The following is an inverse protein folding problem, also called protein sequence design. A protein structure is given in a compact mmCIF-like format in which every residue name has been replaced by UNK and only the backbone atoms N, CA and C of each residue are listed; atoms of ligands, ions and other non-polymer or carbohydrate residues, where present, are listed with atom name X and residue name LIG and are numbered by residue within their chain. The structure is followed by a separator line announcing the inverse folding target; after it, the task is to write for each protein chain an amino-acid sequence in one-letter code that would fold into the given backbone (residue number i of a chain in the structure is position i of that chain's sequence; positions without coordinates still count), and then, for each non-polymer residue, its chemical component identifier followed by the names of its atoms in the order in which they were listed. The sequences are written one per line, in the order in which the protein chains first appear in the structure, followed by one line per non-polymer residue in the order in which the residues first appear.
data_IF_890798296516
#
_entry.id   IF_890798296516
#
_cell.length_a   1.000
_cell.length_b   1.000
_cell.length_c   1.000
_cell.angle_alpha   90.00
_cell.angle_beta   90.00
_cell.angle_gamma   90.00
#
_symmetry.space_group_name_H-M   'P 1'
#
loop_
_entity.id
_entity.type
_entity.pdbx_description
1 polymer ?
#
# COMPACT_ATOMS: atom_id res chain seq x y z
N UNK A 1 9.57 -7.99 12.47
CA UNK A 1 9.04 -6.65 11.42
C UNK A 1 7.84 -7.80 11.22
N UNK A 2 8.15 -8.85 9.71
CA UNK A 2 7.13 -8.79 8.92
C UNK A 2 5.94 -10.08 9.98
N UNK A 3 6.24 -10.47 11.34
CA UNK A 3 5.45 -11.40 11.79
C UNK A 3 4.41 -10.42 12.37
N UNK A 4 5.11 -9.30 12.94
CA UNK A 4 3.80 -8.35 13.58
C UNK A 4 2.92 -7.24 12.47
N UNK A 5 3.38 -7.14 11.74
CA UNK A 5 2.49 -6.24 10.02
C UNK A 5 2.07 -7.58 10.08
N UNK A 6 2.02 -8.13 9.97
CA UNK A 6 1.10 -9.67 8.96
C UNK A 6 -0.28 -10.16 10.35
N UNK A 7 -0.42 -10.06 11.30
CA UNK A 7 -0.96 -10.39 12.51
C UNK A 7 -1.69 -8.93 12.37
N UNK A 8 -1.28 -7.65 12.49
CA UNK A 8 -1.98 -6.50 12.19
C UNK A 8 -3.23 -6.51 11.31
N UNK A 9 -2.44 -6.76 9.97
CA UNK A 9 -3.03 -6.99 8.44
C UNK A 9 -4.55 -8.02 8.55
N UNK A 10 -4.02 -9.14 9.38
CA UNK A 10 -5.02 -10.36 9.35
C UNK A 10 -5.97 -10.05 10.10
N UNK A 11 -5.54 -9.18 11.29
CA UNK A 11 -6.71 -8.83 12.18
C UNK A 11 -7.85 -7.91 11.71
N UNK A 12 -7.45 -7.08 10.50
CA UNK A 12 -8.04 -5.59 10.40
C UNK A 12 -8.39 -5.71 8.71
N UNK A 13 -8.06 -7.28 8.03
CA UNK A 13 -8.91 -7.74 6.60
C UNK A 13 -9.64 -8.79 6.94
N UNK A 14 -9.87 -9.12 8.01
CA UNK A 14 -10.58 -10.21 8.45
C UNK A 14 -11.95 -10.23 8.30
N UNK A 15 -12.70 -11.29 7.41
CA UNK A 15 -13.96 -10.85 6.88
C UNK A 15 -14.37 -10.37 5.66
N UNK A 16 -13.25 -9.06 5.49
CA UNK A 16 -13.51 -8.36 4.24
C UNK A 16 -13.72 -8.62 2.95
N UNK A 17 -14.43 -8.76 2.01
CA UNK A 17 -15.06 -9.27 0.95
C UNK A 17 -14.27 -8.41 0.12
N UNK A 18 -14.13 -7.37 0.33
CA UNK A 18 -13.65 -6.12 -0.77
C UNK A 18 -12.55 -5.15 -0.54
N UNK A 19 -11.31 -5.35 -0.80
CA UNK A 19 -10.12 -4.88 0.01
C UNK A 19 -9.54 -3.92 -1.77
N UNK A 20 -9.18 -2.85 -1.36
CA UNK A 20 -8.29 -1.67 -2.19
C UNK A 20 -6.91 -2.10 -1.56
N UNK A 21 -5.89 -1.76 -2.63
CA UNK A 21 -4.79 -1.17 -2.25
C UNK A 21 -4.54 0.16 -2.70
N UNK A 22 -4.17 0.98 -2.54
CA UNK A 22 -3.22 2.05 -2.98
C UNK A 22 -1.82 2.17 -3.15
N UNK A 23 -1.08 2.01 -4.27
CA UNK A 23 0.48 1.97 -3.93
C UNK A 23 0.31 3.57 -4.65
N UNK A 24 1.68 4.39 -3.82
CA UNK A 24 2.21 5.72 -3.58
C UNK A 24 3.42 6.01 -3.89
N UNK A 25 3.56 7.47 -4.58
CA UNK A 25 4.95 7.21 -4.68
C UNK A 25 5.47 7.52 -6.17
N UNK A 26 7.11 8.09 -6.81
CA UNK A 26 7.22 8.54 -7.81
C UNK A 26 8.10 7.54 -8.37
N UNK A 27 7.74 6.72 -9.38
CA UNK A 27 8.74 5.87 -9.97
C UNK A 27 9.88 6.17 -11.05
N UNK A 28 10.27 6.94 -11.07
CA UNK A 28 11.36 8.21 -11.33
C UNK A 28 12.17 8.55 -10.16
N UNK A 29 11.92 8.46 -9.14
CA UNK A 29 12.77 8.52 -8.15
C UNK A 29 13.37 7.46 -7.02
N UNK A 30 13.96 6.61 -7.55
CA UNK A 30 14.30 5.94 -7.03
C UNK A 30 13.78 4.93 -6.16
N UNK A 31 13.79 4.57 -4.57
CA UNK A 31 12.52 3.68 -3.59
C UNK A 31 11.25 4.62 -3.28
N UNK A 32 11.05 5.64 -3.83
CA UNK A 32 9.79 6.97 -3.70
C UNK A 32 8.66 5.46 -4.77
N UNK A 33 9.20 4.62 -5.89
CA UNK A 33 8.74 3.99 -6.84
C UNK A 33 7.53 2.59 -6.02
N UNK A 34 8.16 2.59 -4.45
CA UNK A 34 8.14 1.23 -3.75
C UNK A 34 6.33 1.15 -3.95
N UNK A 35 5.56 2.23 -3.58
CA UNK A 35 4.39 1.97 -3.54
C UNK A 35 3.76 1.38 -5.00
N UNK A 36 4.29 1.94 -5.93
CA UNK A 36 4.39 1.65 -7.58
C UNK A 36 4.63 -0.07 -8.11
N UNK A 37 5.76 -0.07 -7.42
CA UNK A 37 6.09 -1.68 -7.82
C UNK A 37 5.25 -2.53 -7.30
N UNK A 38 4.54 -1.98 -5.36
CA UNK A 38 3.42 -3.15 -5.48
C UNK A 38 2.76 -3.91 -6.01
N UNK A 39 2.12 -2.13 -6.59
CA UNK A 39 0.93 -2.48 -7.25
C UNK A 39 1.01 -3.68 -8.38
N UNK A 40 1.70 -2.87 -9.08
CA UNK A 40 2.00 -4.14 -10.66
C UNK A 40 2.06 -5.24 -10.11
N UNK A 41 3.24 -5.67 -9.02
CA UNK A 41 3.60 -7.09 -8.85
C UNK A 41 2.06 -7.85 -8.16
N UNK A 42 1.48 -6.87 -7.42
CA UNK A 42 0.18 -7.32 -6.78
C UNK A 42 -0.76 -8.12 -7.85
N UNK A 43 -1.09 -7.20 -9.10
CA UNK A 43 -2.05 -7.00 -10.22
C UNK A 43 -1.61 -8.64 -11.28
N UNK A 44 -0.25 -8.43 -11.17
CA UNK A 44 0.14 -9.76 -12.26
C UNK A 44 -0.26 -10.52 -10.81
N UNK A 45 0.03 -11.17 -9.93
CA UNK A 45 -0.28 -12.17 -9.12
C UNK A 45 -1.66 -12.13 -9.13
N UNK A 46 -2.20 -11.19 -9.18
CA UNK A 46 -4.06 -11.25 -9.08
C UNK A 46 -4.64 -11.96 -10.56
N UNK A 47 -4.21 -11.53 -11.54
CA UNK A 47 -4.26 -11.92 -13.09
C UNK A 47 -3.49 -13.27 -13.09
N UNK A 48 -2.86 -13.93 -12.66
CA UNK A 48 -2.38 -15.20 -12.43
C UNK A 48 -3.40 -16.39 -11.53
N UNK A 49 -3.24 -16.06 -10.92
CA UNK A 49 -3.86 -17.01 -9.87
C UNK A 49 -5.41 -15.70 -9.04
N UNK A 50 -6.20 -16.08 -9.48
CA UNK A 50 -7.76 -14.93 -9.06
C UNK A 50 -8.36 -15.38 -8.02
N UNK A 51 -9.19 -14.30 -7.24
CA UNK A 51 -9.56 -14.89 -6.40
C UNK A 51 -10.89 -15.36 -6.58
N UNK A 52 -11.68 -15.86 -6.01
CA UNK A 52 -12.97 -16.57 -6.09
C UNK A 52 -14.48 -16.47 -5.64
N UNK A 53 -13.89 -15.52 -4.29
CA UNK A 53 -14.89 -14.92 -3.29
C UNK A 53 -14.41 -13.38 -3.18
N UNK A 54 -13.37 -13.18 -3.08
CA UNK A 54 -12.71 -11.92 -2.36
C UNK A 54 -12.78 -10.85 -3.88
N UNK A 55 -12.84 -10.01 -3.82
CA UNK A 55 -12.95 -8.69 -4.60
C UNK A 55 -11.82 -7.89 -4.74
N UNK A 56 -10.36 -7.82 -5.43
CA UNK A 56 -9.35 -6.96 -4.88
C UNK A 56 -8.58 -6.34 -5.85
N UNK A 57 -8.70 -5.18 -5.81
CA UNK A 57 -7.96 -4.46 -6.53
C UNK A 57 -6.97 -3.10 -5.88
N UNK A 58 -6.18 -3.40 -7.11
CA UNK A 58 -4.97 -2.25 -6.90
C UNK A 58 -4.68 -1.20 -7.60
N UNK A 59 -4.43 -0.05 -6.94
CA UNK A 59 -4.82 1.24 -7.91
C UNK A 59 -3.40 2.22 -7.65
N UNK A 60 -3.00 2.62 -8.58
CA UNK A 60 -1.65 3.76 -8.98
C UNK A 60 -2.37 5.16 -8.50
N UNK A 61 -1.61 5.19 -7.43
CA UNK A 61 -1.78 6.75 -6.74
C UNK A 61 -0.79 7.83 -7.13
N UNK A 62 0.24 7.06 -8.09
CA UNK A 62 1.80 7.61 -8.29
C UNK A 62 2.17 8.94 -7.44
N UNK A 63 2.59 10.01 -7.61
CA UNK A 63 2.49 11.15 -6.64
C UNK A 63 1.45 12.35 -6.62
N UNK A 64 0.46 11.84 -7.37
CA UNK A 64 -1.08 12.35 -6.93
C UNK A 64 -2.22 11.33 -6.55
N UNK A 65 -2.37 10.64 -5.39
CA UNK A 65 -3.03 9.52 -5.39
C UNK A 65 -4.04 10.44 -4.82
N UNK A 66 -4.39 11.26 -5.18
CA UNK A 66 -6.12 11.79 -4.63
C UNK A 66 -6.95 11.88 -6.37
N UNK A 67 -5.71 11.45 -7.09
CA UNK A 67 -6.19 11.21 -8.44
C UNK A 67 -6.77 9.92 -8.64
N UNK A 68 -6.29 9.18 -8.09
CA UNK A 68 -6.89 7.70 -7.69
C UNK A 68 -8.38 7.26 -7.10
N UNK A 69 -8.88 8.58 -6.22
CA UNK A 69 -10.33 8.32 -5.27
C UNK A 69 -11.39 8.43 -5.84
N UNK A 70 -11.61 8.89 -6.95
CA UNK A 70 -12.67 8.12 -7.40
C UNK A 70 -12.80 6.93 -8.41
N UNK A 71 -11.90 6.04 -8.22
CA UNK A 71 -11.70 4.66 -8.61
C UNK A 71 -12.02 3.85 -7.72
N UNK A 72 -11.13 4.36 -6.69
CA UNK A 72 -11.30 3.87 -5.33
C UNK A 72 -12.90 3.70 -4.37
N UNK A 73 -13.54 5.18 -4.59
CA UNK A 73 -14.70 5.00 -4.73
C UNK A 73 -15.74 4.54 -5.36
N UNK A 74 -15.85 4.35 -6.55
CA UNK A 74 -16.97 3.86 -7.44
C UNK A 74 -16.32 2.05 -7.22
N UNK A 75 -15.25 2.09 -6.96
CA UNK A 75 -14.69 0.31 -6.50
C UNK A 75 -15.35 0.06 -5.16
N UNK A 76 -15.16 1.14 -3.95
CA UNK A 76 -16.24 1.04 -2.86
C UNK A 76 -15.63 -0.56 -1.69
N UNK A 77 -14.40 0.30 -1.56
CA UNK A 77 -13.91 -0.90 -0.60
C UNK A 77 -14.06 -1.40 0.68
N UNK A 78 -14.34 -2.34 1.22
CA UNK A 78 -14.04 -2.32 2.90
C UNK A 78 -13.11 -1.71 3.65
N UNK A 79 -12.12 -2.27 2.58
CA UNK A 79 -10.72 -2.00 3.65
C UNK A 79 -9.63 -1.37 2.36
N UNK A 80 -8.64 -0.27 2.74
CA UNK A 80 -8.03 0.46 1.91
C UNK A 80 -6.90 0.03 3.02
N UNK A 81 -5.90 -0.86 1.77
CA UNK A 81 -4.32 -0.49 2.20
C UNK A 81 -3.45 0.61 1.30
N UNK A 82 -2.88 1.18 2.18
CA UNK A 82 -1.84 2.43 1.54
C UNK A 82 -0.59 1.98 1.40
N UNK A 83 0.34 1.88 0.18
CA UNK A 83 1.54 1.40 0.92
C UNK A 83 2.21 2.87 0.55
N UNK A 84 3.46 3.44 0.78
CA UNK A 84 4.30 4.31 0.35
C UNK A 84 5.70 3.82 0.96
N UNK A 85 6.64 5.32 0.43
CA UNK A 85 7.87 5.19 0.97
C UNK A 85 7.64 6.15 1.96
N UNK A 86 8.39 5.65 3.53
CA UNK A 86 8.34 6.52 4.58
C UNK A 86 9.98 6.73 5.22
N UNK A 87 10.30 7.88 5.62
CA UNK A 87 11.66 7.66 6.26
C UNK A 87 11.01 7.19 7.77
N UNK A 88 11.12 5.98 8.25
CA UNK A 88 10.99 5.66 9.22
C UNK A 88 12.25 5.55 10.33
N UNK A 89 13.13 5.80 9.84
CA UNK A 89 14.69 5.23 11.04
C UNK A 89 14.84 3.71 10.88
N UNK A 90 14.53 2.89 9.58
CA UNK A 90 14.49 1.43 9.53
C UNK A 90 15.62 1.08 9.02
N UNK A 91 16.26 -0.34 8.68
CA UNK A 91 16.54 -0.94 7.62
C UNK A 91 15.74 -0.94 6.35
N UNK A 92 16.59 -0.44 5.36
CA UNK A 92 15.97 0.20 4.21
C UNK A 92 14.82 -1.04 3.39
N UNK A 93 13.93 -1.13 2.68
CA UNK A 93 13.29 -1.92 2.44
C UNK A 93 12.51 -2.55 3.49
N UNK A 94 12.45 -2.34 5.21
CA UNK A 94 11.66 -2.69 5.96
C UNK A 94 10.14 -2.00 5.65
N UNK A 95 9.24 -3.07 5.84
CA UNK A 95 8.11 -2.30 6.69
C UNK A 95 7.54 -2.26 7.64
N UNK A 96 6.87 -0.92 8.31
CA UNK A 96 6.04 -0.89 9.03
C UNK A 96 4.58 -0.59 8.48
N UNK A 97 3.88 -0.57 9.77
CA UNK A 97 2.20 0.05 10.16
C UNK A 97 2.73 1.67 10.29
N UNK A 98 1.85 2.50 9.72
CA UNK A 98 2.17 3.77 10.27
C UNK A 98 0.50 4.39 10.69
N UNK A 99 0.26 4.89 11.71
CA UNK A 99 -1.04 5.22 12.43
C UNK A 99 -1.38 6.47 11.73
N UNK A 100 -2.51 6.16 11.66
CA UNK A 100 -3.05 7.77 10.55
C UNK A 100 -2.91 8.89 11.18
N UNK A 101 -2.64 8.87 12.68
CA UNK A 101 -2.52 9.95 13.66
C UNK A 101 -1.05 10.03 13.54
N UNK A 102 -0.07 9.75 13.21
CA UNK A 102 1.40 10.26 12.80
C UNK A 102 1.26 10.69 11.99
N UNK A 103 0.30 10.77 10.73
CA UNK A 103 0.52 11.31 9.63
C UNK A 103 0.78 12.92 9.30
N UNK A 104 0.51 13.63 10.44
CA UNK A 104 0.97 15.07 10.62
C UNK A 104 2.39 15.59 10.46
N UNK A 105 2.80 14.26 10.52
CA UNK A 105 4.59 14.70 10.52
C UNK A 105 4.86 14.77 8.91
N UNK A 106 6.12 15.20 8.22
CA UNK A 106 6.32 15.67 7.42
C UNK A 106 7.49 14.77 6.54
N UNK A 107 7.39 13.36 6.55
CA UNK A 107 7.59 12.29 6.14
C UNK A 107 7.41 11.56 5.22
N UNK A 108 6.00 12.04 4.51
CA UNK A 108 5.64 11.74 3.47
C UNK A 108 5.99 12.53 2.21
N UNK A 109 7.24 12.81 1.63
CA UNK A 109 8.14 14.19 1.04
C UNK A 109 7.80 14.59 -0.10
N UNK A 110 6.88 13.91 -1.33
CA UNK A 110 6.48 13.82 -2.44
C UNK A 110 5.31 14.13 -3.14
N UNK A 111 4.38 14.08 -2.15
CA UNK A 111 3.02 14.63 -2.89
C UNK A 111 2.68 15.53 -2.56
N UNK A 112 1.51 16.20 -4.00
CA UNK A 112 0.96 17.46 -4.35
C UNK A 112 0.09 17.99 -2.92
N UNK A 113 -0.66 16.91 -2.45
CA UNK A 113 -1.48 16.73 -0.85
C UNK A 113 -1.01 16.06 -0.18
N UNK A 114 -1.14 16.20 1.17
CA UNK A 114 -1.06 16.02 2.46
C UNK A 114 -1.58 14.40 2.29
N UNK A 115 -1.11 13.24 2.76
CA UNK A 115 -1.51 12.05 2.92
C UNK A 115 -2.81 11.97 3.83
N UNK A 116 -3.20 12.64 5.32
CA UNK A 116 -3.54 12.91 6.16
C UNK A 116 -5.23 13.50 5.58
N UNK A 117 -5.00 14.24 3.71
CA UNK A 117 -6.28 14.98 3.00
C UNK A 117 -6.67 13.80 2.05
N UNK A 118 -5.73 13.05 1.93
CA UNK A 118 -6.08 11.89 0.72
C UNK A 118 -7.49 10.98 1.78
N UNK A 119 -6.43 10.31 3.11
CA UNK A 119 -6.90 9.06 3.93
C UNK A 119 -8.91 9.64 4.23
N UNK A 120 -8.29 10.73 4.92
CA UNK A 120 -9.66 11.80 5.23
C UNK A 120 -11.06 11.71 4.15
N UNK A 121 -10.73 11.96 3.18
CA UNK A 121 -11.40 11.80 1.92
C UNK A 121 -11.90 10.35 1.70
N UNK A 122 -10.99 9.63 1.84
CA UNK A 122 -11.55 8.32 0.76
C UNK A 122 -12.58 7.46 2.39
N UNK A 123 -11.91 7.74 3.80
CA UNK A 123 -12.79 7.16 4.90
C UNK A 123 -14.31 8.24 4.96
N UNK A 124 -14.27 9.17 4.11
CA UNK A 124 -15.95 10.04 4.34
C UNK A 124 -16.57 9.43 3.29
N UNK A 125 -15.79 8.76 1.71
CA UNK A 125 -16.22 8.83 0.92
C UNK A 125 -16.70 7.26 0.21
N UNK A 126 -16.14 5.91 1.04
CA UNK A 126 -16.36 4.93 1.19
C UNK A 126 -16.91 4.78 2.29
N UNK A 127 -16.57 5.21 3.35
CA UNK A 127 -16.95 4.60 4.86
C UNK A 127 -15.83 3.48 4.88
N UNK A 128 -14.39 2.97 4.07
CA UNK A 128 -13.40 2.04 4.50
C UNK A 128 -12.81 2.87 5.74
N UNK A 129 -11.87 1.57 6.48
CA UNK A 129 -11.01 1.48 7.21
C UNK A 129 -9.95 1.78 6.38
N UNK A 130 -8.63 2.03 7.11
CA UNK A 130 -7.42 2.16 5.98
C UNK A 130 -6.23 1.74 6.80
N UNK A 131 -4.98 1.37 6.23
CA UNK A 131 -3.95 1.08 6.68
C UNK A 131 -3.18 1.34 6.06
N UNK A 132 -2.00 1.91 6.42
CA UNK A 132 -0.76 2.85 6.26
C UNK A 132 0.46 2.15 5.97
N UNK A 133 1.06 1.67 4.85
CA UNK A 133 2.45 0.70 5.49
C UNK A 133 3.09 2.02 4.71
N UNK A 134 4.05 2.04 5.63
CA UNK A 134 5.62 2.33 5.32
C UNK A 134 6.65 1.68 4.92
N UNK A 135 7.60 2.06 3.57
CA UNK A 135 8.29 1.02 3.39
C UNK A 135 9.51 2.06 3.17
N UNK A 136 10.93 1.64 4.30
CA UNK A 136 11.86 2.58 4.54
C UNK A 136 12.78 2.50 3.33
N UNK A 137 12.85 3.90 2.51
CA UNK A 137 13.51 4.08 1.87
C UNK A 137 15.38 4.53 1.63
N UNK A 138 16.34 3.86 0.70
CA UNK A 138 17.62 4.47 0.97
C UNK A 138 17.79 5.57 -0.05
N UNK A 139 17.26 6.25 -1.15
CA UNK A 139 17.50 7.02 -2.08
C UNK A 139 16.32 6.82 -2.56
N UNK A 140 15.96 8.73 -3.08
CA UNK A 140 15.11 9.49 -3.26
C UNK A 140 15.26 10.27 -4.80
N UNK A 141 16.63 9.83 -5.37
CA UNK A 141 16.96 10.58 -6.54
C UNK A 141 16.34 10.19 -7.67
N UNK A 142 16.24 11.43 -8.55
CA UNK A 142 15.90 11.58 -9.54
C UNK A 142 16.11 10.62 -10.46
N UNK A 143 15.45 9.67 -11.42
CA UNK A 143 15.86 8.89 -12.78
C UNK A 143 17.20 8.05 -12.08
N UNK A 144 16.95 7.32 -11.30
CA UNK A 144 17.43 5.97 -10.14
C UNK A 144 16.21 4.98 -10.55
N UNK A 145 16.58 3.71 -10.27
CA UNK A 145 15.70 2.43 -10.15
C UNK A 145 15.38 2.31 -8.47
N UNK A 146 14.53 1.07 -8.24
CA UNK A 146 14.72 0.76 -6.76
C UNK A 146 16.03 0.22 -6.13
N UNK A 147 16.35 0.43 -4.93
CA UNK A 147 17.24 -0.18 -4.89
C UNK A 147 17.41 -1.97 -4.57
N UNK A 148 18.29 -2.20 -4.42
CA UNK A 148 18.26 -3.72 -4.33
C UNK A 148 17.64 -4.49 -2.90
N UNK A 149 17.60 -3.44 -1.90
CA UNK A 149 17.20 -3.88 -0.65
C UNK A 149 15.62 -3.17 -0.56
N UNK A 150 15.32 -2.05 -1.18
CA UNK A 150 14.14 -1.52 -1.49
C UNK A 150 13.53 -2.80 -2.46
N UNK A 151 13.59 -3.61 -3.63
CA UNK A 151 13.62 -4.70 -4.42
C UNK A 151 12.74 -6.13 -3.27
N UNK A 152 13.81 -6.05 -2.64
CA UNK A 152 13.58 -7.75 -1.78
C UNK A 152 12.46 -6.97 -0.55
N UNK A 153 12.51 -5.74 -0.21
CA UNK A 153 11.48 -4.91 0.39
C UNK A 153 9.96 -5.29 0.34
N UNK A 154 9.93 -4.88 -1.54
CA UNK A 154 8.55 -4.92 -2.02
C UNK A 154 8.47 -6.61 -2.12
N UNK A 155 9.20 -7.26 -2.67
CA UNK A 155 9.02 -8.78 -2.98
C UNK A 155 8.36 -9.44 -1.62
N UNK A 156 9.23 -9.30 -0.23
CA UNK A 156 8.86 -9.78 0.70
C UNK A 156 7.01 -9.48 1.28
N UNK A 157 6.77 -8.05 0.85
CA UNK A 157 5.50 -7.31 1.30
C UNK A 157 5.16 -8.32 0.33
N UNK A 158 4.92 -8.12 -0.88
CA UNK A 158 4.01 -8.45 -1.73
C UNK A 158 3.62 -9.89 -1.95
N UNK A 159 5.01 -10.94 -1.17
CA UNK A 159 4.68 -12.48 -0.78
C UNK A 159 3.47 -12.78 0.23
N UNK A 160 3.59 -11.78 0.92
CA UNK A 160 2.96 -12.00 2.08
C UNK A 160 1.57 -11.63 2.49
N UNK A 161 1.24 -10.36 1.69
CA UNK A 161 0.41 -9.71 1.63
C UNK A 161 -0.74 -10.71 0.52
N UNK A 162 -0.37 -11.15 -0.39
CA UNK A 162 -1.05 -12.32 -1.93
C UNK A 162 -1.22 -13.05 -0.64
N UNK A 163 -0.37 -13.72 0.15
CA UNK A 163 -0.63 -15.48 0.62
C UNK A 163 -1.44 -14.88 1.75
N UNK A 164 -1.96 -13.78 1.77
CA UNK A 164 -2.76 -13.33 2.72
C UNK A 164 -4.55 -13.05 2.41
N UNK A 165 -3.90 -12.52 1.40
CA UNK A 165 -5.39 -12.25 0.54
C UNK A 165 -6.09 -13.52 -0.38
N UNK A 166 -5.05 -14.48 -0.52
CA UNK A 166 -5.43 -15.67 -0.76
C UNK A 166 -6.23 -16.68 0.30
N UNK A 167 -5.32 -16.41 1.69
CA UNK A 167 -6.08 -17.25 2.63
C UNK A 167 -7.72 -16.49 3.52
N UNK A 168 -7.28 -15.02 2.97
CA UNK A 168 -9.09 -14.42 3.53
C UNK A 168 -9.97 -15.02 2.39
N UNK A 169 -9.90 -15.47 0.76
CA UNK A 169 -10.42 -15.76 -0.51
C UNK A 169 -10.95 -17.34 0.08
N UNK A 170 -10.32 -18.38 0.52
CA UNK A 170 -10.61 -19.37 0.57
C UNK A 170 -12.03 -19.30 2.40
N UNK A 171 -11.60 -18.55 3.27
CA UNK A 171 -12.98 -18.44 4.55
C UNK A 171 -13.46 -17.52 4.08
N UNK A 172 -13.56 -16.79 2.96
CA UNK A 172 -14.97 -16.22 2.83
C UNK A 172 -16.42 -17.15 1.93
#
# INVERSE_FOLDING_TARGET
MQKELLEILKARLDGCRKIALLGVGAELRGDDGAGMAVVYKLRELARKYPFVVLEFEAFEGSNAPENATCFINAFSPKHIVIVDAADMGLAVGATREIPVEEISGTDFSTHTLPMKVVTDYLTQATGATITIIGMQPKLLEFDTPLSAEMETGVENFVSVFFSLLKDIDVKL
#
